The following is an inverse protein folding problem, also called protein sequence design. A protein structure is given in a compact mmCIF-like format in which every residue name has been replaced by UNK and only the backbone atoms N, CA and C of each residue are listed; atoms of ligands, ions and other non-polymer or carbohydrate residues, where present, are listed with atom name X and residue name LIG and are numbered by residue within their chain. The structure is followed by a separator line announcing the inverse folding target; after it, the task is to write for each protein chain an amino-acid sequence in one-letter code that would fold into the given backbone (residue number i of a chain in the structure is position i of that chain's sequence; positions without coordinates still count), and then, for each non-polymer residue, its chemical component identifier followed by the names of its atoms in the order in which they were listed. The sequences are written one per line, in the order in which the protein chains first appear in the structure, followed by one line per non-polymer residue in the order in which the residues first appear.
data_IF_177266676581
#
_entry.id   IF_177266676581
#
_cell.length_a   1.000
_cell.length_b   1.000
_cell.length_c   1.000
_cell.angle_alpha   90.00
_cell.angle_beta   90.00
_cell.angle_gamma   90.00
#
_symmetry.space_group_name_H-M   'P 1'
#
loop_
_entity.id
_entity.type
_entity.pdbx_description
1 polymer ?
#
# COMPACT_ATOMS: atom_id res chain seq x y z
N UNK A 1 8.60 15.03 22.30
CA UNK A 1 7.65 14.04 22.59
C UNK A 1 6.43 13.83 22.24
N UNK A 2 5.91 12.90 21.23
CA UNK A 2 4.62 12.88 20.63
C UNK A 2 3.81 11.90 22.04
N UNK A 3 3.07 12.81 22.82
CA UNK A 3 2.14 12.36 23.85
C UNK A 3 1.63 10.86 22.92
N UNK A 4 1.63 9.42 23.26
CA UNK A 4 1.15 8.53 22.38
C UNK A 4 -0.14 8.46 23.15
N UNK A 5 -0.76 8.00 22.04
CA UNK A 5 -2.64 8.10 22.86
C UNK A 5 -2.57 6.95 23.41
N UNK A 6 -2.76 7.27 25.42
CA UNK A 6 -2.81 6.93 26.44
C UNK A 6 -3.60 5.14 26.47
N UNK A 7 -4.86 5.53 25.25
CA UNK A 7 -5.77 3.81 25.56
C UNK A 7 -4.92 3.09 24.75
N UNK A 8 -3.96 3.35 23.78
CA UNK A 8 -3.16 2.39 22.57
C UNK A 8 -1.94 2.10 23.01
N UNK A 9 -1.81 0.94 23.72
CA UNK A 9 -0.88 0.43 24.56
C UNK A 9 0.21 -0.61 23.13
N UNK A 10 0.08 -0.94 22.53
CA UNK A 10 0.95 -1.96 21.30
C UNK A 10 1.33 -0.93 20.64
N UNK A 11 2.82 -1.96 21.22
CA UNK A 11 3.73 -1.56 19.92
C UNK A 11 4.11 -3.10 19.44
N UNK A 12 4.79 -2.86 18.12
CA UNK A 12 5.21 -3.83 17.04
C UNK A 12 6.68 -4.58 17.85
N UNK A 13 6.81 -6.03 17.96
CA UNK A 13 8.35 -6.67 18.01
C UNK A 13 9.17 -5.95 17.56
N UNK A 14 10.31 -5.96 18.91
CA UNK A 14 11.39 -5.61 18.20
C UNK A 14 11.84 -6.11 17.00
N UNK A 15 12.27 -5.18 16.26
CA UNK A 15 13.14 -5.42 14.98
C UNK A 15 11.93 -5.75 13.73
N UNK A 16 10.97 -5.71 14.20
CA UNK A 16 9.91 -5.58 12.86
C UNK A 16 9.92 -4.68 11.31
N UNK A 17 9.53 -5.08 10.76
CA UNK A 17 9.98 -4.54 9.63
C UNK A 17 9.03 -3.59 8.93
N UNK A 18 7.71 -3.35 10.01
CA UNK A 18 6.91 -2.46 10.13
C UNK A 18 7.33 -0.82 10.27
N UNK A 19 8.34 -0.75 11.26
CA UNK A 19 9.02 -0.09 11.79
C UNK A 19 9.57 0.95 10.79
N UNK A 20 10.24 0.55 10.14
CA UNK A 20 11.00 1.06 8.86
C UNK A 20 9.83 1.98 7.24
N UNK A 21 8.64 1.19 7.28
CA UNK A 21 7.12 1.39 6.72
C UNK A 21 7.34 2.55 7.22
N UNK A 22 7.03 2.71 8.52
CA UNK A 22 5.87 3.89 9.04
C UNK A 22 6.73 4.77 9.09
N UNK A 23 8.39 4.73 9.13
CA UNK A 23 9.28 5.86 8.90
C UNK A 23 9.49 6.62 7.44
N UNK A 24 9.27 5.45 6.85
CA UNK A 24 9.15 5.91 5.62
C UNK A 24 7.93 6.83 4.90
N UNK A 25 6.96 6.50 5.54
CA UNK A 25 5.67 7.30 5.41
C UNK A 25 5.41 8.43 6.18
N UNK A 26 6.43 8.46 7.34
CA UNK A 26 6.11 9.92 7.75
C UNK A 26 7.31 10.75 6.95
N UNK A 27 8.36 10.60 6.18
CA UNK A 27 9.37 11.23 5.22
C UNK A 27 8.60 11.18 4.29
N UNK A 28 7.49 10.93 3.65
CA UNK A 28 6.69 10.99 2.40
C UNK A 28 5.74 11.92 2.76
N UNK A 29 5.29 11.74 3.74
CA UNK A 29 4.28 12.96 4.09
C UNK A 29 4.55 13.92 4.20
N UNK A 30 6.13 14.02 5.01
CA UNK A 30 6.48 15.71 5.26
C UNK A 30 7.38 15.93 4.06
N UNK A 31 7.32 15.04 2.94
CA UNK A 31 8.17 16.02 1.97
C UNK A 31 6.86 16.52 0.97
N UNK A 32 5.96 15.10 0.32
CA UNK A 32 4.75 16.13 -0.22
C UNK A 32 4.26 16.95 0.57
N UNK A 33 4.06 17.54 1.87
CA UNK A 33 3.33 18.43 2.58
C UNK A 33 4.17 19.74 2.11
N UNK A 34 5.63 19.51 2.20
CA UNK A 34 6.85 20.97 2.23
C UNK A 34 6.61 21.28 0.52
N UNK A 35 5.95 20.37 -0.29
CA UNK A 35 6.59 20.13 -1.88
C UNK A 35 5.39 21.04 -2.51
N UNK A 36 4.47 20.41 -1.70
CA UNK A 36 2.81 21.08 -2.33
C UNK A 36 1.91 21.88 -1.08
N UNK A 37 3.02 22.57 -0.46
CA UNK A 37 2.24 23.49 0.44
C UNK A 37 1.23 23.11 1.22
N UNK A 38 1.44 22.02 1.60
CA UNK A 38 -0.03 20.88 2.50
C UNK A 38 0.05 21.48 3.96
N UNK A 39 -1.02 21.77 4.59
CA UNK A 39 -0.92 20.85 5.97
C UNK A 39 -0.97 19.11 6.06
N UNK A 40 -0.48 18.58 7.61
CA UNK A 40 -0.57 17.76 7.88
C UNK A 40 -2.56 16.66 8.08
N UNK A 41 -3.18 17.79 7.99
CA UNK A 41 -4.91 17.50 8.33
C UNK A 41 -5.40 16.93 6.98
N UNK A 42 -4.19 17.90 5.80
CA UNK A 42 -4.64 17.50 4.40
C UNK A 42 -4.62 15.85 4.08
N UNK A 43 -3.77 15.13 5.35
CA UNK A 43 -3.52 13.72 4.57
C UNK A 43 -4.40 12.65 5.66
N UNK A 44 -4.59 11.73 5.05
CA UNK A 44 -5.25 10.92 5.66
C UNK A 44 -4.82 9.33 5.28
N UNK A 45 -4.82 9.13 6.55
CA UNK A 45 -4.31 7.62 6.69
C UNK A 45 -5.43 6.14 6.67
N UNK A 46 -5.68 5.48 6.12
CA UNK A 46 -6.86 4.20 6.17
C UNK A 46 -6.12 3.23 6.06
N UNK A 47 -6.42 2.73 7.71
CA UNK A 47 -5.77 1.24 7.77
C UNK A 47 -6.39 -0.06 7.87
N UNK A 48 -6.01 -1.17 7.24
CA UNK A 48 -7.03 -2.35 7.41
C UNK A 48 -6.53 -2.96 8.93
N UNK A 49 -6.66 -4.30 9.11
CA UNK A 49 -6.40 -5.00 10.36
C UNK A 49 -5.56 -5.96 10.16
N UNK A 50 -4.30 -6.03 11.47
CA UNK A 50 -3.40 -6.21 11.25
C UNK A 50 -2.28 -5.66 12.41
N UNK A 51 -0.85 -6.27 12.42
CA UNK A 51 0.12 -5.62 13.02
C UNK A 51 -0.03 -3.86 11.73
N UNK A 52 0.32 -4.45 10.42
CA UNK A 52 0.57 -3.07 9.55
C UNK A 52 -1.28 -2.19 10.03
N UNK A 53 -1.81 -2.73 10.26
CA UNK A 53 -2.65 -1.59 10.51
C UNK A 53 -2.68 -1.08 11.82
N UNK A 54 -1.72 -1.21 12.63
CA UNK A 54 -1.48 -0.27 14.06
C UNK A 54 -0.50 0.99 13.32
N UNK A 55 -0.25 1.02 12.05
CA UNK A 55 0.34 2.02 12.01
C UNK A 55 -0.26 3.52 11.85
N UNK A 56 -1.39 3.64 12.08
CA UNK A 56 -2.26 4.68 11.81
C UNK A 56 -2.15 5.19 13.40
N UNK A 57 -1.90 4.47 14.83
CA UNK A 57 -1.89 4.74 16.06
C UNK A 57 0.26 5.12 16.49
N UNK A 58 0.67 4.24 15.43
CA UNK A 58 1.95 4.61 15.81
C UNK A 58 3.06 5.48 15.74
N UNK A 59 2.32 6.39 14.44
CA UNK A 59 2.73 7.12 13.27
C UNK A 59 3.35 8.57 14.40
N UNK A 60 4.52 9.07 14.32
CA UNK A 60 5.33 10.19 15.17
C UNK A 60 5.00 11.54 14.44
N UNK A 61 5.24 12.18 15.24
CA UNK A 61 4.97 13.95 14.75
C UNK A 61 3.92 14.62 14.44
N UNK A 62 3.62 14.91 14.09
CA UNK A 62 2.35 15.78 13.60
C UNK A 62 1.89 14.84 13.09
N UNK A 63 0.13 14.60 13.29
CA UNK A 63 -0.26 13.45 12.84
C UNK A 63 -1.60 13.80 11.93
N UNK A 64 -1.87 12.69 10.72
CA UNK A 64 -2.82 12.89 9.91
C UNK A 64 -4.38 12.48 10.36
N UNK A 65 -5.10 12.33 9.86
CA UNK A 65 -6.44 11.98 10.26
C UNK A 65 -6.19 10.35 9.86
N UNK A 66 -6.80 9.95 10.33
CA UNK A 66 -6.53 7.89 10.62
C UNK A 66 -7.99 7.33 10.76
N UNK A 67 -8.07 6.11 10.07
CA UNK A 67 -9.07 5.29 10.10
C UNK A 67 -8.37 4.68 10.22
N UNK A 68 -8.91 3.36 11.49
CA UNK A 68 -8.62 1.54 11.69
C UNK A 68 -9.40 1.38 11.45
N UNK A 69 -9.77 0.54 10.48
CA UNK A 69 -11.41 -0.14 10.23
C UNK A 69 -11.47 -1.61 10.06
N UNK A 70 -12.27 -1.86 9.30
CA UNK A 70 -12.57 -3.27 9.55
C UNK A 70 -11.70 -4.43 8.50
N UNK A 71 -11.17 -5.32 8.88
CA UNK A 71 -10.57 -6.38 8.12
C UNK A 71 -11.02 -6.51 6.23
N UNK A 72 -9.96 -5.76 5.64
CA UNK A 72 -9.72 -6.60 3.99
C UNK A 72 -11.17 -4.93 3.46
N UNK A 73 -11.29 -4.01 4.15
CA UNK A 73 -11.82 -2.87 4.24
C UNK A 73 -11.34 -1.18 3.88
N UNK A 74 -10.07 -1.46 3.73
CA UNK A 74 -9.38 -0.43 3.70
C UNK A 74 -9.59 0.51 2.86
N UNK A 75 -9.52 -0.38 1.35
CA UNK A 75 -9.53 0.18 0.19
C UNK A 75 -11.36 1.09 -0.05
N UNK A 76 -12.70 0.51 0.38
CA UNK A 76 -13.41 1.06 0.25
C UNK A 76 -14.23 1.72 1.09
N UNK A 77 -13.05 2.03 1.81
CA UNK A 77 -13.09 2.98 3.29
C UNK A 77 -12.31 4.43 2.46
N UNK A 78 -11.04 4.01 1.87
CA UNK A 78 -10.43 5.32 1.12
C UNK A 78 -11.10 5.63 0.47
N UNK A 79 -12.11 4.43 -0.70
CA UNK A 79 -12.52 5.16 -1.71
C UNK A 79 -13.61 6.29 -1.56
N UNK A 80 -14.28 6.03 0.06
CA UNK A 80 -15.21 7.35 0.36
C UNK A 80 -14.93 7.89 0.45
N UNK A 81 -13.61 8.13 1.39
CA UNK A 81 -13.23 9.31 1.69
C UNK A 81 -12.60 10.24 0.75
N UNK A 82 -11.85 9.57 -0.52
CA UNK A 82 -11.39 10.47 -1.53
C UNK A 82 -12.77 11.13 -2.39
N UNK A 83 -13.60 10.12 -2.85
CA UNK A 83 -14.83 10.88 -3.05
C UNK A 83 -15.45 11.95 -2.36
N UNK A 84 -15.46 11.61 -1.69
CA UNK A 84 -16.22 12.74 -0.44
C UNK A 84 -15.37 14.00 -0.12
N UNK A 85 -14.27 13.80 -0.53
CA UNK A 85 -13.34 15.15 0.19
C UNK A 85 -11.81 14.56 -1.20
N UNK A 86 -12.21 15.16 -2.49
CA UNK A 86 -11.19 14.90 -3.85
C UNK A 86 -9.52 15.80 -3.15
N UNK A 87 -9.27 16.93 -2.18
CA UNK A 87 -8.50 17.54 -2.14
C UNK A 87 -7.87 16.89 -1.31
N UNK A 88 -7.95 16.17 -0.25
CA UNK A 88 -7.23 15.17 0.83
C UNK A 88 -6.30 13.81 -0.30
N UNK A 89 -4.98 13.82 0.37
CA UNK A 89 -4.20 13.01 0.05
C UNK A 89 -4.40 11.66 1.28
N UNK A 90 -4.99 10.79 0.57
CA UNK A 90 -5.50 9.30 1.28
C UNK A 90 -4.48 8.33 0.65
N UNK A 91 -3.99 7.51 1.94
CA UNK A 91 -3.02 6.50 1.93
C UNK A 91 -3.59 5.67 2.64
N UNK A 92 -3.55 4.21 1.93
CA UNK A 92 -4.35 2.53 2.23
C UNK A 92 -2.90 2.74 3.07
N UNK A 93 -2.95 1.88 4.16
CA UNK A 93 -1.91 0.81 5.11
C UNK A 93 -2.46 -0.29 5.20
N UNK A 94 -2.10 -1.56 4.81
CA UNK A 94 -2.60 -2.71 4.96
C UNK A 94 -1.57 -4.00 4.94
N UNK A 95 -1.81 -4.55 5.56
CA UNK A 95 -0.86 -6.49 5.53
C UNK A 95 -1.00 -6.88 4.26
N UNK A 96 -0.25 -8.09 3.82
CA UNK A 96 -0.29 -8.66 2.92
C UNK A 96 -1.64 -9.52 2.87
N UNK A 97 -1.65 -10.52 4.36
CA UNK A 97 -3.37 -10.91 4.01
C UNK A 97 -4.13 -10.08 4.72
N UNK A 98 -4.25 -9.30 5.06
CA UNK A 98 -5.32 -8.20 5.11
C UNK A 98 -6.04 -7.62 3.63
N UNK A 99 -4.84 -7.29 2.47
CA UNK A 99 -5.35 -6.69 1.22
C UNK A 99 -5.45 -7.65 0.49
N UNK A 100 -4.84 -8.97 0.51
CA UNK A 100 -4.62 -10.15 -1.01
C UNK A 100 -5.32 -11.48 -0.72
N UNK A 101 -5.99 -11.11 0.78
CA UNK A 101 -7.06 -12.10 1.38
C UNK A 101 -8.52 -11.93 0.97
N UNK A 102 -8.95 -11.08 2.21
CA UNK A 102 -10.23 -11.24 2.36
C UNK A 102 -10.85 -9.28 2.27
N UNK A 103 -9.35 -8.80 1.37
CA UNK A 103 -9.99 -7.55 0.47
C UNK A 103 -9.35 -7.50 -0.73
N UNK A 104 -9.53 -8.56 -1.24
CA UNK A 104 -8.68 -8.37 -2.63
C UNK A 104 -9.86 -8.22 -3.87
N UNK A 105 -10.81 -8.54 -3.66
CA UNK A 105 -12.29 -8.33 -4.22
C UNK A 105 -12.45 -6.92 -4.27
N UNK A 106 -11.45 -5.54 -3.57
CA UNK A 106 -11.63 -4.68 -4.03
C UNK A 106 -10.61 -3.97 -4.44
N UNK A 107 -9.32 -4.42 -5.16
CA UNK A 107 -8.57 -4.36 -5.92
C UNK A 107 -8.80 -4.09 -7.54
N UNK A 108 -9.44 -4.64 -7.92
CA UNK A 108 -9.89 -4.56 -9.52
C UNK A 108 -11.19 -3.30 -9.81
N UNK A 109 -11.84 -3.26 -8.48
CA UNK A 109 -12.80 -2.14 -9.30
C UNK A 109 -12.09 -0.86 -8.80
N UNK A 110 -11.26 -1.05 -7.73
CA UNK A 110 -10.45 0.65 -7.87
C UNK A 110 -9.76 0.67 -8.81
N UNK A 111 -8.83 -0.39 -8.97
CA UNK A 111 -8.12 -0.38 -10.15
C UNK A 111 -8.91 0.29 -11.89
N UNK A 112 -10.03 -0.28 -11.88
CA UNK A 112 -11.10 0.02 -13.05
C UNK A 112 -11.54 1.11 -12.50
N UNK A 113 -11.61 2.06 -11.35
CA UNK A 113 -11.77 3.63 -11.40
C UNK A 113 -10.27 4.39 -11.38
N UNK A 114 -9.52 4.24 -11.09
CA UNK A 114 -8.19 4.36 -10.86
C UNK A 114 -8.57 5.84 -10.40
N UNK A 115 -8.71 5.87 -8.85
CA UNK A 115 -8.80 7.32 -8.07
C UNK A 115 -7.72 7.24 -7.56
N UNK A 116 -7.04 8.60 -7.07
CA UNK A 116 -5.56 8.89 -6.87
C UNK A 116 -5.99 8.56 -5.24
N UNK A 117 -5.35 7.56 -5.67
CA UNK A 117 -5.34 6.79 -3.40
C UNK A 117 -4.28 5.91 -3.85
N UNK A 118 -3.10 6.03 -2.83
CA UNK A 118 -1.81 4.92 -2.68
C UNK A 118 -2.09 3.99 -1.48
N UNK A 119 -1.90 3.26 -2.09
CA UNK A 119 -2.14 1.64 -1.04
C UNK A 119 -0.62 1.49 -0.45
N UNK A 120 -0.26 1.26 0.73
CA UNK A 120 1.22 0.98 1.18
C UNK A 120 1.22 -0.47 1.44
N UNK A 121 1.46 -1.55 1.12
CA UNK A 121 1.34 -3.03 1.24
C UNK A 121 2.70 -3.34 2.33
N UNK A 122 2.37 -3.97 3.25
CA UNK A 122 3.30 -4.45 4.46
C UNK A 122 3.52 -5.88 4.07
N UNK A 123 4.56 -6.33 3.44
CA UNK A 123 4.11 -7.98 3.28
C UNK A 123 5.71 -8.24 4.28
N UNK A 124 4.79 -9.58 5.02
CA UNK A 124 5.07 -9.73 5.90
C UNK A 124 5.13 -11.34 6.09
N UNK A 125 4.05 -11.94 4.80
CA UNK A 125 4.40 -13.34 4.63
C UNK A 125 3.90 -14.31 5.56
N UNK A 126 2.84 -13.56 6.63
CA UNK A 126 2.28 -14.24 7.60
C UNK A 126 0.81 -13.38 7.99
N UNK A 127 0.10 -14.02 8.86
CA UNK A 127 -0.69 -13.13 9.62
C UNK A 127 -0.12 -13.09 10.77
N UNK A 128 0.16 -12.17 11.34
CA UNK A 128 1.32 -11.99 12.43
C UNK A 128 0.78 -11.43 13.72
N UNK A 129 -0.02 -10.67 13.75
CA UNK A 129 -0.73 -9.80 14.76
C UNK A 129 -1.84 -11.68 15.27
N UNK A 130 -2.02 -12.66 14.52
CA UNK A 130 -3.23 -13.66 15.12
C UNK A 130 -2.24 -14.76 15.74
N UNK A 131 -0.72 -14.84 15.72
CA UNK A 131 0.05 -15.60 15.92
C UNK A 131 0.83 -16.32 14.69
N UNK A 132 0.77 -16.15 13.50
CA UNK A 132 1.81 -16.89 12.43
C UNK A 132 1.33 -17.27 11.60
N UNK A 133 -0.37 -17.86 11.40
CA UNK A 133 -1.48 -18.07 9.87
C UNK A 133 -0.57 -17.94 8.50
N UNK A 134 -0.30 -19.26 7.94
CA UNK A 134 -0.33 -18.53 6.57
C UNK A 134 -0.90 -18.00 5.94
N UNK A 135 -0.18 -16.30 5.10
CA UNK A 135 -1.18 -15.67 4.10
C UNK A 135 -0.91 -15.87 2.58
N UNK A 136 -1.59 -14.85 2.10
CA UNK A 136 -1.88 -15.21 0.59
C UNK A 136 -0.34 -15.36 -0.06
N UNK A 137 0.90 -14.91 0.60
CA UNK A 137 1.80 -14.48 0.20
C UNK A 137 3.35 -15.45 1.22
N UNK A 138 2.59 -16.38 2.39
CA UNK A 138 3.02 -17.16 2.55
C UNK A 138 3.70 -18.49 1.17
N UNK A 139 5.10 -19.02 1.07
CA UNK A 139 5.45 -19.38 0.39
C UNK A 139 5.50 -20.90 -0.03
N UNK A 140 5.28 -22.11 -0.59
CA UNK A 140 4.91 -23.41 -0.64
C UNK A 140 5.50 -24.03 0.20
N UNK A 141 5.78 -25.17 0.85
CA UNK A 141 5.91 -25.71 2.15
C UNK A 141 6.78 -24.78 3.55
N UNK A 142 5.94 -23.29 3.68
CA UNK A 142 6.33 -22.85 4.53
C UNK A 142 5.43 -23.99 6.04
N UNK A 143 5.51 -24.30 6.85
CA UNK A 143 5.54 -24.74 7.83
C UNK A 143 5.19 -23.50 9.05
N UNK A 144 3.54 -23.44 9.53
CA UNK A 144 2.87 -22.06 10.25
C UNK A 144 1.73 -22.69 10.94
N UNK A 145 1.34 -22.24 12.00
CA UNK A 145 0.36 -22.38 13.02
C UNK A 145 -1.09 -22.91 12.12
N UNK A 146 -1.35 -22.69 10.88
CA UNK A 146 -2.01 -22.86 10.36
C UNK A 146 -1.86 -24.15 9.44
N UNK A 147 -0.90 -24.03 8.60
CA UNK A 147 -0.52 -25.09 7.78
C UNK A 147 0.65 -26.45 8.67
N UNK A 148 0.34 -26.61 9.42
CA UNK A 148 1.71 -28.18 9.98
C UNK A 148 2.35 -28.67 9.26
N UNK A 149 1.73 -28.66 8.17
CA UNK A 149 2.37 -29.74 7.35
C UNK A 149 3.03 -29.25 6.25
N UNK A 150 3.05 -28.14 6.12
CA UNK A 150 3.90 -27.07 5.24
C UNK A 150 2.77 -26.49 4.18
N UNK A 151 2.73 -25.35 4.05
CA UNK A 151 1.34 -24.47 3.06
C UNK A 151 1.51 -25.35 1.44
N UNK A 152 0.47 -25.99 1.16
CA UNK A 152 0.07 -26.60 -0.25
C UNK A 152 -0.53 -25.59 -1.52
N UNK A 153 -0.87 -24.68 -1.33
CA UNK A 153 -1.31 -23.36 -2.02
C UNK A 153 0.22 -22.93 -2.54
N UNK A 154 0.08 -22.12 -4.13
CA UNK A 154 1.23 -21.32 -4.27
C UNK A 154 0.61 -19.95 -4.00
N UNK A 155 1.98 -19.44 -3.59
CA UNK A 155 1.97 -18.36 -3.00
C UNK A 155 1.22 -17.20 -4.20
N UNK A 156 0.52 -16.20 -3.87
CA UNK A 156 0.01 -15.27 -4.76
C UNK A 156 1.53 -14.59 -4.69
N UNK A 157 1.31 -14.42 -6.32
CA UNK A 157 2.38 -13.34 -6.82
C UNK A 157 1.91 -11.47 -6.77
N UNK A 158 2.03 -10.86 -5.93
CA UNK A 158 1.09 -9.70 -5.94
C UNK A 158 1.40 -8.52 -6.43
N UNK A 159 2.64 -8.70 -7.49
CA UNK A 159 3.50 -7.49 -8.59
C UNK A 159 2.67 -7.87 -9.91
N UNK A 160 1.96 -9.28 -9.79
CA UNK A 160 1.79 -9.55 -11.00
C UNK A 160 0.20 -9.29 -10.99
N UNK A 161 -0.20 -9.92 -10.37
CA UNK A 161 -1.64 -9.70 -9.86
C UNK A 161 -2.03 -7.93 -9.99
N UNK A 162 -1.91 -7.06 -9.30
CA UNK A 162 -1.92 -5.77 -9.60
C UNK A 162 -1.76 -5.01 -11.16
N UNK A 163 -0.37 -5.77 -12.06
CA UNK A 163 -0.38 -5.54 -13.23
C UNK A 163 -1.63 -6.23 -14.19
N UNK A 164 -1.87 -7.12 -13.84
CA UNK A 164 -3.13 -7.82 -14.54
C UNK A 164 -4.14 -7.08 -14.38
N UNK A 165 -4.62 -6.58 -13.34
CA UNK A 165 -5.76 -5.93 -12.45
C UNK A 165 -5.38 -4.31 -12.88
N UNK A 166 -4.80 -4.24 -13.71
CA UNK A 166 -4.46 -2.44 -14.33
C UNK A 166 -4.60 -1.37 -13.20
N UNK A 167 -3.49 -1.87 -12.69
CA UNK A 167 -2.95 -0.94 -11.07
C UNK A 167 -2.11 0.30 -12.54
N UNK A 168 -2.53 1.57 -12.17
CA UNK A 168 -1.90 2.44 -12.88
C UNK A 168 0.09 2.77 -12.87
N UNK A 169 0.38 2.71 -10.98
CA UNK A 169 1.38 2.63 -10.47
C UNK A 169 1.73 1.44 -9.41
N UNK A 170 2.66 0.73 -9.88
CA UNK A 170 3.53 -0.38 -8.94
C UNK A 170 4.63 0.37 -8.63
N UNK A 171 4.77 0.20 -7.43
CA UNK A 171 6.84 0.40 -7.14
C UNK A 171 6.66 -1.09 -5.90
N UNK A 172 7.84 -1.39 -5.62
CA UNK A 172 8.36 -2.25 -4.64
C UNK A 172 9.65 -1.92 -4.10
N UNK A 173 9.37 -2.35 -3.14
CA UNK A 173 10.16 -1.41 -1.64
C UNK A 173 10.77 -2.41 -0.76
N UNK A 174 11.92 -2.03 0.36
CA UNK A 174 11.85 -2.61 1.42
C UNK A 174 12.17 -2.14 2.43
N UNK A 175 11.47 -2.35 3.90
CA UNK A 175 11.29 -1.59 4.95
C UNK A 175 12.63 -0.91 5.94
N UNK A 176 14.04 -2.15 5.65
CA UNK A 176 14.85 -1.66 5.89
C UNK A 176 15.74 -0.38 5.32
N UNK A 177 15.59 0.30 4.15
CA UNK A 177 15.70 1.76 3.18
C UNK A 177 14.93 2.44 3.54
N UNK A 178 14.38 3.27 4.84
CA UNK A 178 12.94 4.14 4.91
C UNK A 178 13.29 5.11 3.62
N UNK A 179 14.20 6.01 3.67
CA UNK A 179 14.77 7.21 2.67
C UNK A 179 14.44 6.75 1.20
N UNK A 180 14.53 5.66 0.48
CA UNK A 180 14.53 4.96 -0.79
C UNK A 180 12.93 4.60 -0.56
N UNK A 181 12.49 4.13 0.45
CA UNK A 181 11.27 4.06 0.25
C UNK A 181 10.28 5.07 0.29
N UNK A 182 10.26 6.05 1.01
CA UNK A 182 9.84 7.34 1.39
C UNK A 182 9.15 8.19 -0.20
N UNK A 183 10.36 7.98 -1.17
CA UNK A 183 10.65 8.20 -2.27
C UNK A 183 9.63 7.81 -3.19
N UNK A 184 9.77 6.69 -3.08
CA UNK A 184 8.58 5.41 -3.79
C UNK A 184 7.34 5.96 -3.60
N UNK A 185 6.86 5.86 -2.23
CA UNK A 185 5.15 6.98 -1.79
C UNK A 185 5.13 7.78 -2.04
N UNK A 186 6.07 8.67 -2.33
CA UNK A 186 6.08 10.19 -2.60
C UNK A 186 5.10 10.00 -4.23
N UNK A 187 6.32 9.37 -4.75
CA UNK A 187 5.66 9.36 -6.39
C UNK A 187 4.63 8.73 -6.19
N UNK A 188 4.33 7.67 -5.83
CA UNK A 188 2.92 7.01 -5.70
C UNK A 188 2.01 7.69 -5.54
N UNK A 189 1.79 8.69 -4.60
CA UNK A 189 0.82 10.36 -3.98
C UNK A 189 0.82 11.13 -5.02
N UNK A 190 2.16 11.42 -5.67
CA UNK A 190 1.94 12.31 -7.03
C UNK A 190 1.24 11.46 -8.32
N UNK A 191 1.52 10.14 -8.47
CA UNK A 191 0.67 9.42 -9.56
C UNK A 191 -0.83 10.11 -9.66
N UNK A 192 -1.40 10.45 -10.92
CA UNK A 192 -2.45 10.50 -11.28
C UNK A 192 -3.38 9.37 -11.28
N UNK A 193 -3.56 8.88 -10.37
CA UNK A 193 -4.15 7.46 -10.40
C UNK A 193 -4.42 6.67 -9.18
N UNK A 194 -4.19 5.36 -9.53
CA UNK A 194 -4.39 4.23 -8.50
C UNK A 194 -2.79 3.82 -8.31
N UNK A 195 -2.53 3.90 -6.96
CA UNK A 195 -0.86 3.27 -6.88
C UNK A 195 -0.72 2.65 -5.84
N UNK A 196 0.05 1.31 -5.83
CA UNK A 196 0.35 0.62 -4.88
C UNK A 196 2.01 0.47 -4.87
N UNK A 197 2.20 0.83 -3.69
CA UNK A 197 3.42 0.18 -3.07
C UNK A 197 3.37 -0.26 -2.16
N UNK A 198 4.27 -2.24 -2.93
CA UNK A 198 3.94 -3.30 -2.34
C UNK A 198 5.68 -3.41 -1.48
N UNK A 199 5.84 -3.62 -0.27
CA UNK A 199 7.02 -3.27 0.88
C UNK A 199 7.50 -4.82 1.27
N UNK A 200 8.46 -5.52 1.06
CA UNK A 200 9.21 -6.17 1.92
C UNK A 200 9.17 -6.43 3.15
N UNK A 201 8.42 -6.27 4.35
CA UNK A 201 8.27 -5.69 5.68
C UNK A 201 8.27 -6.98 6.75
N UNK A 202 9.77 -8.36 6.76
CA UNK A 202 9.79 -9.21 7.54
C UNK A 202 9.49 -9.19 8.93
N UNK A 203 8.57 -9.98 9.47
CA UNK A 203 8.27 -10.23 10.34
C UNK A 203 9.33 -11.29 11.22
N UNK A 204 9.94 -10.43 12.42
CA UNK A 204 10.77 -10.96 13.39
C UNK A 204 10.31 -12.22 14.15
N UNK A 205 9.39 -12.50 14.63
CA UNK A 205 8.63 -13.42 15.29
C UNK A 205 7.83 -14.77 14.50
N UNK A 206 7.57 -14.61 13.47
CA UNK A 206 7.22 -15.35 12.81
C UNK A 206 7.51 -16.35 11.51
N UNK A 207 8.13 -15.02 10.82
CA UNK A 207 8.58 -15.39 9.35
C UNK A 207 9.99 -14.09 8.97
N UNK A 208 11.07 -14.58 9.52
CA UNK A 208 12.70 -13.75 10.07
C UNK A 208 12.96 -13.98 8.56
N UNK A 209 12.53 -13.08 7.24
CA UNK A 209 13.27 -13.57 6.42
C UNK A 209 14.21 -12.60 5.70
N UNK A 210 15.14 -11.37 6.71
CA UNK A 210 15.62 -10.45 6.50
C UNK A 210 16.88 -11.09 5.94
N UNK A 211 17.56 -11.77 6.25
CA UNK A 211 19.08 -12.78 5.41
C UNK A 211 18.90 -13.23 4.22
N UNK A 212 17.68 -13.52 3.85
CA UNK A 212 16.83 -13.84 2.28
C UNK A 212 17.14 -12.44 1.75
N UNK A 213 16.34 -11.71 1.72
CA UNK A 213 16.65 -10.05 1.39
C UNK A 213 17.63 -9.94 1.29
N UNK A 214 18.34 -9.22 2.30
CA UNK A 214 19.41 -9.00 1.93
C UNK A 214 20.59 -9.37 2.05
N UNK A 215 21.28 -10.67 1.49
CA UNK A 215 21.83 -11.90 1.36
C UNK A 215 23.04 -12.06 2.95
N UNK A 216 23.86 -12.84 2.20
CA UNK A 216 24.94 -13.00 3.54
C UNK A 216 25.89 -14.00 2.69
N UNK A 217 26.68 -13.19 2.66
CA UNK A 217 28.30 -13.88 2.11
C UNK A 217 28.84 -14.73 3.17
N UNK A 218 28.56 -14.61 4.52
CA UNK A 218 29.00 -15.64 5.13
C UNK A 218 28.27 -16.66 5.25
N UNK A 219 27.38 -16.67 5.11
CA UNK A 219 26.53 -17.44 4.96
C UNK A 219 25.89 -18.38 3.51
N UNK A 220 26.55 -17.58 2.40
CA UNK A 220 26.33 -18.15 0.91
C UNK A 220 25.24 -17.86 0.65
N UNK A 221 24.25 -17.32 1.08
CA UNK A 221 23.03 -16.44 1.20
C UNK A 221 23.13 -15.50 -0.30
N UNK A 222 22.65 -15.11 -1.49
CA UNK A 222 22.08 -14.54 -2.52
C UNK A 222 20.92 -13.90 -1.75
N UNK A 223 21.70 -12.18 -1.93
CA UNK A 223 20.12 -11.16 -1.64
C UNK A 223 18.88 -12.11 -2.73
N UNK A 224 17.95 -11.91 -2.53
CA UNK A 224 16.54 -11.85 -3.24
C UNK A 224 15.87 -10.57 -2.92
N UNK A 225 16.37 -9.62 -3.00
CA UNK A 225 16.17 -8.04 -2.92
C UNK A 225 16.92 -7.65 -3.99
N UNK A 226 16.72 -7.01 -5.02
CA UNK A 226 17.36 -6.37 -5.96
C UNK A 226 16.72 -5.33 -6.66
N UNK A 227 18.02 -4.64 -6.98
CA UNK A 227 17.52 -3.16 -7.51
C UNK A 227 16.83 -3.75 -8.98
N UNK A 228 15.46 -2.46 -9.51
CA UNK A 228 14.99 -2.48 -10.86
C UNK A 228 16.29 -1.54 -11.71
N UNK A 229 17.04 -1.92 -12.83
CA UNK A 229 18.19 -1.38 -14.05
C UNK A 229 17.19 -0.14 -14.28
N UNK A 230 18.67 0.53 -13.80
CA UNK A 230 18.16 2.49 -14.18
C UNK A 230 17.53 2.56 -15.57
N UNK A 231 17.94 1.93 -16.49
CA UNK A 231 17.37 2.11 -18.11
C UNK A 231 15.68 1.28 -18.15
N UNK A 232 15.23 0.69 -17.35
CA UNK A 232 14.12 -0.08 -17.16
C UNK A 232 12.56 0.72 -17.42
N UNK A 233 11.83 0.36 -18.76
CA UNK A 233 10.78 1.12 -19.36
C UNK A 233 9.38 1.16 -18.18
N UNK A 234 9.48 1.65 -17.58
CA UNK A 234 8.88 1.95 -16.54
C UNK A 234 6.85 2.01 -17.08
N UNK A 235 7.05 2.39 -18.38
CA UNK A 235 6.07 2.61 -18.76
C UNK A 235 5.19 1.68 -19.81
N UNK A 236 6.36 0.39 -19.65
CA UNK A 236 5.77 -0.85 -20.69
C UNK A 236 5.54 -1.94 -19.84
N UNK A 237 3.97 -2.47 -19.99
CA UNK A 237 3.75 -3.30 -19.49
C UNK A 237 4.54 -4.91 -19.88
N UNK A 238 4.95 -4.80 -21.06
CA UNK A 238 6.00 -6.52 -21.40
C UNK A 238 7.21 -5.81 -20.80
N UNK A 239 8.27 -4.58 -20.46
CA UNK A 239 9.14 -4.27 -19.75
C UNK A 239 9.08 -4.73 -18.34
N UNK A 240 7.33 -4.11 -17.34
CA UNK A 240 7.40 -4.61 -16.16
C UNK A 240 7.00 -6.25 -15.90
N UNK A 241 6.36 -6.75 -17.16
CA UNK A 241 6.45 -8.30 -16.77
C UNK A 241 7.69 -9.16 -16.80
N UNK A 242 8.42 -8.65 -17.91
CA UNK A 242 9.82 -9.38 -17.37
C UNK A 242 10.63 -9.08 -16.28
N UNK A 243 10.35 -7.80 -15.60
CA UNK A 243 10.92 -7.64 -13.74
C UNK A 243 9.91 -8.27 -13.14
N UNK A 244 8.77 -8.44 -13.03
CA UNK A 244 8.22 -9.80 -12.59
C UNK A 244 8.69 -11.12 -12.47
N UNK A 245 8.62 -11.93 -13.93
CA UNK A 245 9.36 -12.77 -13.83
C UNK A 245 11.05 -13.09 -13.40
N UNK A 246 11.76 -12.04 -13.64
CA UNK A 246 12.89 -12.09 -12.36
C UNK A 246 13.07 -13.00 -11.30
N UNK A 247 11.73 -12.60 -10.73
CA UNK A 247 11.51 -13.58 -9.15
C UNK A 247 11.90 -12.32 -8.33
N UNK A 248 11.64 -12.89 -6.74
CA UNK A 248 12.50 -11.95 -5.83
C UNK A 248 11.83 -11.16 -5.31
N UNK A 249 12.04 -9.64 -5.14
CA UNK A 249 11.87 -8.19 -4.68
C UNK A 249 12.74 -7.28 -5.54
N UNK A 250 12.12 -7.04 -6.41
CA UNK A 250 12.29 -5.79 -7.19
C UNK A 250 12.33 -4.35 -6.10
N UNK A 251 13.55 -3.49 -6.61
CA UNK A 251 13.75 -2.57 -5.79
C UNK A 251 13.46 -1.14 -6.70
N UNK A 252 12.24 -0.65 -6.38
CA UNK A 252 11.85 0.62 -7.33
C UNK A 252 10.68 0.89 -8.24
N UNK A 253 10.38 1.33 -9.20
CA UNK A 253 9.28 1.41 -9.97
C UNK A 253 9.09 0.68 -11.37
N UNK A 254 8.25 -0.72 -11.04
CA UNK A 254 8.06 -1.36 -11.81
C UNK A 254 6.83 -1.34 -13.06
N UNK A 255 5.76 -0.76 -12.64
CA UNK A 255 5.18 0.07 -13.82
C UNK A 255 4.48 1.30 -13.53
N UNK A 256 4.28 2.18 -14.64
CA UNK A 256 3.70 3.60 -14.11
C UNK A 256 3.47 3.70 -15.76
N UNK A 257 1.65 4.09 -15.76
CA UNK A 257 1.09 4.85 -16.77
C UNK A 257 0.34 6.17 -16.61
N UNK A 258 0.54 7.27 -16.81
CA UNK A 258 0.26 8.46 -16.57
C UNK A 258 -0.73 8.57 -17.94
N UNK A 259 -1.01 7.47 -19.19
CA UNK A 259 -1.47 7.88 -20.05
C UNK A 259 -3.54 8.11 -19.73
N UNK A 260 -3.11 7.01 -18.61
CA UNK A 260 -5.16 6.69 -18.06
C UNK A 260 -5.58 7.70 -17.62
N UNK A 261 -6.52 8.60 -17.41
CA UNK A 261 -6.63 10.03 -16.43
C UNK A 261 -7.53 9.01 -15.35
N UNK A 262 -7.20 9.76 -14.04
CA UNK A 262 -7.91 9.74 -13.02
C UNK A 262 -9.47 9.54 -12.46
N UNK A 263 -10.21 9.05 -12.17
CA UNK A 263 -11.57 9.39 -11.87
C UNK A 263 -11.98 10.15 -11.56
N UNK A 264 -11.32 10.98 -10.51
CA UNK A 264 -10.90 12.35 -10.32
C UNK A 264 -11.20 13.38 -11.24
N UNK A 265 -10.41 12.91 -12.02
CA UNK A 265 -9.98 14.07 -13.52
C UNK A 265 -11.41 13.69 -14.52
N UNK A 266 -11.85 12.99 -14.49
CA UNK A 266 -12.49 12.44 -15.22
C UNK A 266 -14.43 13.21 -14.61
N UNK A 267 -14.05 12.68 -13.40
CA UNK A 267 -15.75 13.27 -12.40
C UNK A 267 -15.80 15.22 -12.74
N UNK A 268 -14.21 15.51 -12.42
CA UNK A 268 -14.28 17.26 -12.39
C UNK A 268 -14.70 17.73 -13.87
N UNK A 269 -14.31 16.84 -14.85
CA UNK A 269 -14.65 17.20 -16.54
C UNK A 269 -16.08 17.18 -16.50
N UNK A 270 -16.54 16.26 -15.65
CA UNK A 270 -18.01 16.10 -15.71
C UNK A 270 -19.07 16.99 -14.81
N UNK A 271 -18.60 17.69 -14.31
CA UNK A 271 -18.65 18.55 -13.23
C UNK A 271 -19.00 19.95 -13.77
N UNK A 272 -17.77 20.18 -14.35
CA UNK A 272 -17.69 21.56 -15.09
C UNK A 272 -18.74 21.62 -16.20
N UNK A 273 -18.70 20.56 -17.14
CA UNK A 273 -19.91 20.42 -18.30
C UNK A 273 -20.92 20.58 -17.67
N UNK A 274 -21.55 20.20 -16.74
CA UNK A 274 -22.64 20.47 -16.34
C UNK A 274 -23.00 21.07 -15.00
N UNK A 275 -23.93 21.91 -15.01
CA UNK A 275 -23.72 23.16 -14.03
C UNK A 275 -24.47 22.36 -12.65
N UNK A 276 -24.28 22.77 -11.64
CA UNK A 276 -24.84 21.73 -10.68
C UNK A 276 -26.19 22.66 -10.39
N UNK A 277 -27.00 21.92 -10.42
CA UNK A 277 -28.43 21.67 -9.73
C UNK A 277 -28.27 21.83 -8.36
N UNK A 278 -28.99 22.66 -7.72
CA UNK A 278 -28.99 22.54 -6.17
C UNK A 278 -30.53 21.63 -6.01
N UNK A 279 -30.13 21.56 -4.37
CA UNK A 279 -31.07 19.85 -4.22
C UNK A 279 -32.48 20.17 -4.09
N UNK A 280 -32.78 21.55 -4.65
CA UNK A 280 -34.17 22.30 -4.40
C UNK A 280 -34.76 21.73 -5.91
N UNK A 281 -33.43 21.93 -7.08
CA UNK A 281 -33.98 22.10 -8.40
C UNK A 281 -34.18 20.34 -8.14
N UNK A 282 -33.37 19.45 -7.74
CA UNK A 282 -33.22 18.19 -8.15
C UNK A 282 -34.29 17.32 -7.75
N UNK A 283 -35.06 18.07 -6.51
CA UNK A 283 -36.41 17.40 -5.88
C UNK A 283 -37.45 18.08 -7.01
N UNK A 284 -37.27 19.04 -7.22
CA UNK A 284 -38.44 19.55 -7.79
C UNK A 284 -38.61 18.72 -8.90
N UNK A 285 -38.11 18.09 -9.39
CA UNK A 285 -38.07 16.79 -10.59
C UNK A 285 -39.12 15.59 -10.73
N UNK A 286 -39.49 15.65 -8.89
CA UNK A 286 -40.17 14.68 -8.48
C UNK A 286 -41.38 15.13 -8.04
N UNK A 287 -41.84 16.46 -7.75
CA UNK A 287 -42.26 17.38 -7.72
C UNK A 287 -43.64 17.04 -8.88
N UNK A 288 -45.16 15.87 -8.57
CA UNK A 288 -45.83 15.80 -9.61
C UNK A 288 -47.12 16.67 -9.33
#
# INVERSE_FOLDING_TARGET
MTDKNPEYDFLWCPGCGDFGVRRALEFAMEELNITHERTMEENVVVAGIGCSGNTVHLLEGEQPYGFHGIHGRSLPVAMGTKMSRPDLNVVVVAGDGDFLSIGMEHIAPQAARNLNITAIIMDNGVYGLTKGQSSPTTTIETVTNSTPFGKMEVAVNPLDLYLTLGVTFIASGYSVKPRDLAKLMVRGMEHPGFSIVHVASPCTTYNDNFTQLKGSAKLGIQPTAWAIPEDHDAGSKTAARGIIDEGGVPLGVVYEDTSRPSFDAQFDAVRTKNPQKSPADLLAVFDL
#
